data_IF_553451472469
#
_entry.id   IF_553451472469
#
_cell.length_a   1.000
_cell.length_b   1.000
_cell.length_c   1.000
_cell.angle_alpha   90.00
_cell.angle_beta   90.00
_cell.angle_gamma   90.00
#
_symmetry.space_group_name_H-M   'P 1'
#
loop_
_entity.id
_entity.type
_entity.pdbx_description
1 polymer ?
#
# COMPACT_ATOMS: atom_id res chain seq x y z
N UNK A 1 4.74 -31.23 7.42
CA UNK A 1 5.17 -30.42 6.72
C UNK A 1 4.51 -30.35 4.86
N UNK A 2 4.24 -31.21 3.92
CA UNK A 2 3.59 -31.24 2.72
C UNK A 2 2.15 -30.99 2.96
N UNK A 3 1.21 -31.56 4.35
CA UNK A 3 0.18 -30.93 3.96
C UNK A 3 -0.08 -29.42 4.54
N UNK A 4 0.36 -29.16 5.37
CA UNK A 4 0.66 -27.35 5.58
C UNK A 4 1.05 -26.59 4.34
N UNK A 5 1.84 -27.06 3.34
CA UNK A 5 2.55 -26.62 2.34
C UNK A 5 1.54 -26.50 1.40
N UNK A 6 0.96 -27.58 0.90
CA UNK A 6 -0.68 -27.80 0.11
C UNK A 6 -1.68 -26.72 0.55
N UNK A 7 -2.15 -26.62 1.94
CA UNK A 7 -2.83 -25.84 2.06
C UNK A 7 -2.40 -24.41 1.66
N UNK A 8 -1.33 -24.00 1.99
CA UNK A 8 -0.62 -22.50 1.94
C UNK A 8 -0.92 -21.80 0.31
N UNK A 9 -0.46 -23.31 -0.45
CA UNK A 9 -0.74 -22.62 -2.20
C UNK A 9 -2.08 -22.24 -2.53
N UNK A 10 -3.05 -22.17 -2.22
CA UNK A 10 -4.68 -21.95 -2.32
C UNK A 10 -4.53 -20.42 -1.20
N UNK A 11 -4.50 -20.43 -0.15
CA UNK A 11 -4.59 -19.06 0.56
C UNK A 11 -3.37 -17.84 -0.18
N UNK A 12 -2.13 -18.14 -0.72
CA UNK A 12 -1.49 -16.95 -1.31
C UNK A 12 -2.47 -17.35 -2.89
N UNK A 13 -3.10 -17.78 -3.33
CA UNK A 13 -3.44 -17.37 -4.58
C UNK A 13 -4.99 -16.20 -4.17
N UNK A 14 -5.38 -16.78 -2.81
CA UNK A 14 -6.57 -15.65 -2.56
C UNK A 14 -6.49 -14.78 -2.06
N UNK A 15 -5.17 -14.49 -1.45
CA UNK A 15 -4.82 -13.55 -1.18
C UNK A 15 -4.70 -12.59 -2.22
N UNK A 16 -3.50 -12.89 -3.36
CA UNK A 16 -3.32 -12.45 -4.34
C UNK A 16 -4.19 -11.68 -5.55
N UNK A 17 -5.39 -12.87 -5.55
CA UNK A 17 -6.31 -12.26 -6.54
C UNK A 17 -7.46 -11.26 -5.58
N UNK A 18 -7.37 -11.34 -3.95
CA UNK A 18 -7.67 -9.86 -3.24
C UNK A 18 -7.60 -9.03 -3.36
N UNK A 19 -5.82 -9.00 -3.58
CA UNK A 19 -5.05 -7.84 -3.75
C UNK A 19 -4.89 -7.04 -5.39
N UNK A 20 -5.05 -8.11 -6.52
CA UNK A 20 -5.47 -7.60 -7.59
C UNK A 20 -7.25 -7.05 -7.75
N UNK A 21 -7.89 -7.64 -7.09
CA UNK A 21 -9.61 -6.98 -6.92
C UNK A 21 -9.43 -5.80 -6.27
N UNK A 22 -8.47 -5.28 -5.25
CA UNK A 22 -8.81 -4.26 -4.79
C UNK A 22 -8.00 -2.84 -5.38
N UNK A 23 -7.16 -4.21 -6.25
CA UNK A 23 -6.41 -2.89 -7.32
C UNK A 23 -7.45 -2.25 -8.27
N UNK A 24 -8.01 -3.20 -9.09
CA UNK A 24 -9.35 -2.91 -9.84
C UNK A 24 -10.20 -1.45 -9.45
N UNK A 25 -10.77 -2.13 -8.24
CA UNK A 25 -11.77 -1.26 -7.65
C UNK A 25 -10.87 0.57 -7.37
N UNK A 26 -9.36 0.46 -7.06
CA UNK A 26 -8.69 1.91 -6.84
C UNK A 26 -8.70 2.22 -8.14
N UNK A 27 -8.56 1.52 -9.53
CA UNK A 27 -8.22 2.27 -10.92
C UNK A 27 -9.41 2.27 -11.60
N UNK A 28 -10.43 1.93 -11.00
CA UNK A 28 -11.80 2.60 -11.43
C UNK A 28 -12.22 3.93 -11.50
N UNK A 29 -12.90 4.37 -12.17
CA UNK A 29 -12.98 6.37 -12.10
C UNK A 29 -14.47 6.31 -12.41
N UNK A 30 -15.74 6.82 -11.51
CA UNK A 30 -14.99 7.08 -9.94
C UNK A 30 -14.90 6.00 -9.09
N UNK A 31 -13.58 6.15 -8.43
CA UNK A 31 -13.75 4.64 -7.25
C UNK A 31 -14.77 4.42 -6.28
N UNK A 32 -15.50 3.66 -6.03
CA UNK A 32 -16.53 3.46 -5.60
C UNK A 32 -15.68 3.12 -3.43
N UNK A 33 -15.57 3.89 -2.71
CA UNK A 33 -14.98 3.95 -1.66
C UNK A 33 -15.56 2.45 -0.67
N UNK A 34 -17.15 2.57 -1.14
CA UNK A 34 -17.88 1.16 -0.55
C UNK A 34 -17.18 -0.37 -0.34
N UNK A 35 -17.01 0.14 -1.88
CA UNK A 35 -15.75 -1.42 -2.31
C UNK A 35 -14.78 -1.83 -2.23
N UNK A 36 -14.28 -0.54 -2.18
CA UNK A 36 -12.51 -0.57 -1.42
C UNK A 36 -13.04 -0.87 -0.03
N UNK A 37 -13.38 -0.34 0.64
CA UNK A 37 -13.47 -0.88 2.17
C UNK A 37 -14.14 -2.43 2.42
N UNK A 38 -14.94 -2.27 1.65
CA UNK A 38 -15.67 -4.21 1.92
C UNK A 38 -14.31 -5.14 1.07
N UNK A 39 -13.26 -4.48 0.27
CA UNK A 39 -12.53 -5.55 -0.44
C UNK A 39 -11.55 -5.74 0.42
N UNK A 40 -11.20 -4.25 0.77
CA UNK A 40 -10.05 -4.41 2.17
C UNK A 40 -10.16 -5.06 3.15
N UNK A 41 -11.24 -5.15 3.79
CA UNK A 41 -11.67 -5.96 4.78
C UNK A 41 -11.45 -7.25 4.40
N UNK A 42 -11.68 -7.88 3.24
CA UNK A 42 -11.82 -8.94 2.59
C UNK A 42 -10.35 -9.34 2.45
N UNK A 43 -9.81 -8.59 2.14
CA UNK A 43 -8.04 -9.01 2.09
C UNK A 43 -7.49 -9.22 3.83
N UNK A 44 -7.63 -8.49 4.47
CA UNK A 44 -7.58 -8.52 5.93
C UNK A 44 -7.86 -9.68 6.25
N UNK A 45 -9.17 -10.33 6.36
CA UNK A 45 -9.55 -11.47 6.17
C UNK A 45 -8.89 -12.82 5.72
N UNK A 46 -8.44 -12.57 4.24
CA UNK A 46 -7.57 -13.73 4.18
C UNK A 46 -5.90 -13.91 4.43
N UNK A 47 -6.21 -12.17 4.58
CA UNK A 47 -4.61 -11.96 5.05
C UNK A 47 -4.00 -12.67 6.51
N UNK A 48 -5.18 -12.87 7.39
CA UNK A 48 -4.93 -13.46 8.46
C UNK A 48 -4.76 -15.03 8.69
N UNK A 49 -5.29 -15.28 7.90
CA UNK A 49 -5.77 -16.98 7.50
C UNK A 49 -4.29 -17.24 7.01
N UNK A 50 -3.50 -16.49 5.64
CA UNK A 50 -2.50 -17.19 5.20
C UNK A 50 -1.60 -16.93 6.13
N UNK A 51 -1.59 -15.99 7.13
CA UNK A 51 -0.43 -15.51 8.30
C UNK A 51 -0.24 -17.07 9.49
N UNK A 52 -1.57 -17.48 9.81
CA UNK A 52 -1.89 -18.39 10.70
C UNK A 52 -1.12 -19.48 9.93
N UNK A 53 -1.10 -19.89 8.86
CA UNK A 53 -0.96 -21.20 8.04
C UNK A 53 0.99 -20.74 7.59
N UNK A 54 1.14 -19.57 7.71
CA UNK A 54 2.57 -19.64 7.31
C UNK A 54 3.40 -19.96 8.58
N UNK A 55 3.01 -18.64 10.24
CA UNK A 55 3.33 -19.11 11.31
C UNK A 55 3.88 -20.56 11.20
N UNK A 56 2.73 -21.33 10.73
CA UNK A 56 2.85 -23.01 10.91
C UNK A 56 3.56 -23.76 10.60
N UNK A 57 3.73 -23.51 9.25
CA UNK A 57 4.61 -24.10 8.42
C UNK A 57 6.21 -23.43 8.58
N UNK A 58 6.18 -22.16 8.99
CA UNK A 58 7.94 -21.52 9.62
C UNK A 58 8.29 -22.64 10.90
N UNK A 59 7.02 -22.54 11.73
CA UNK A 59 7.25 -23.43 13.20
C UNK A 59 7.65 -24.72 12.45
N UNK A 60 7.00 -25.69 11.81
CA UNK A 60 7.24 -27.33 11.85
C UNK A 60 8.77 -26.67 10.89
N UNK A 61 9.35 -25.82 10.21
CA UNK A 61 10.24 -26.07 9.76
C UNK A 61 11.64 -25.57 10.27
N UNK A 62 11.49 -24.78 11.74
CA UNK A 62 12.54 -25.10 12.50
C UNK A 62 12.75 -25.95 13.40
N UNK A 63 11.31 -26.71 14.04
CA UNK A 63 11.99 -27.96 14.46
C UNK A 63 12.35 -29.33 13.57
N UNK A 64 12.11 -29.07 12.51
CA UNK A 64 13.17 -30.14 11.44
C UNK A 64 14.90 -29.89 11.47
N UNK A 65 15.20 -31.33 12.30
CA UNK A 65 16.60 -31.72 12.32
C UNK A 65 17.37 -31.20 11.26
N UNK A 66 16.70 -31.29 9.93
CA UNK A 66 17.71 -31.05 8.57
C UNK A 66 17.52 -29.69 7.52
N UNK A 67 16.54 -28.84 8.54
CA UNK A 67 16.57 -27.75 7.88
C UNK A 67 18.01 -27.10 7.24
N UNK A 68 18.25 -26.93 6.20
CA UNK A 68 19.55 -26.41 5.76
C UNK A 68 18.77 -24.19 5.92
N UNK A 69 20.09 -23.88 6.36
CA UNK A 69 20.29 -21.99 6.30
C UNK A 69 19.31 -21.45 4.78
N UNK A 70 19.42 -21.89 3.62
CA UNK A 70 19.00 -21.68 2.57
C UNK A 70 17.74 -21.67 2.61
N UNK A 71 16.74 -23.14 3.12
CA UNK A 71 15.71 -23.75 3.47
C UNK A 71 14.66 -22.63 4.04
N UNK A 72 15.39 -22.22 5.21
CA UNK A 72 14.84 -21.38 5.90
C UNK A 72 15.06 -19.17 5.36
N UNK A 73 16.01 -19.07 4.63
CA UNK A 73 15.65 -17.84 3.87
C UNK A 73 14.97 -17.72 3.13
N UNK A 74 14.84 -18.89 2.45
CA UNK A 74 13.64 -19.20 0.94
C UNK A 74 12.43 -18.29 1.28
N UNK A 75 12.00 -19.86 2.75
CA UNK A 75 10.69 -19.40 2.79
C UNK A 75 10.61 -18.04 4.21
N UNK A 76 11.34 -17.44 4.64
CA UNK A 76 11.38 -16.33 5.39
C UNK A 76 11.41 -15.20 4.23
N UNK A 77 11.82 -14.92 3.54
CA UNK A 77 11.44 -13.99 2.59
C UNK A 77 10.35 -14.11 1.82
N UNK A 78 9.75 -15.10 1.51
CA UNK A 78 8.13 -15.45 1.35
C UNK A 78 7.73 -14.72 2.02
N UNK A 79 7.10 -15.40 3.34
CA UNK A 79 6.37 -14.89 4.35
C UNK A 79 6.51 -12.84 4.40
N UNK A 80 7.47 -12.60 4.85
CA UNK A 80 7.64 -11.32 4.88
C UNK A 80 7.40 -11.08 3.31
N UNK A 81 7.45 -11.23 2.33
CA UNK A 81 7.17 -10.43 1.26
C UNK A 81 5.46 -10.26 1.29
N UNK A 82 4.66 -11.25 2.05
CA UNK A 82 3.29 -11.20 1.79
C UNK A 82 2.85 -10.17 3.13
N UNK A 83 3.58 -9.96 3.98
CA UNK A 83 3.61 -8.79 5.26
C UNK A 83 3.45 -7.75 4.75
N UNK A 84 4.90 -7.59 4.10
CA UNK A 84 5.16 -6.39 3.51
C UNK A 84 4.20 -6.20 2.33
N UNK A 85 3.57 -6.64 1.80
CA UNK A 85 2.91 -6.61 0.76
C UNK A 85 1.16 -5.86 1.33
N UNK A 86 1.15 -6.69 2.38
CA UNK A 86 -0.44 -5.71 3.23
C UNK A 86 -0.03 -4.63 3.72
N UNK A 87 1.33 -4.07 4.14
CA UNK A 87 1.11 -3.34 4.87
C UNK A 87 1.40 -2.21 3.69
N UNK A 88 1.83 -2.30 2.78
CA UNK A 88 2.10 -1.35 1.66
C UNK A 88 -0.36 -1.17 1.46
N UNK A 89 -0.21 -1.81 1.15
CA UNK A 89 -2.33 -2.21 0.73
C UNK A 89 -2.45 -1.36 2.11
N UNK A 90 -2.26 -1.52 3.37
CA UNK A 90 -3.36 -0.53 4.52
C UNK A 90 -2.54 1.17 4.16
N UNK A 91 -1.60 1.33 3.86
CA UNK A 91 -1.03 3.00 3.56
C UNK A 91 -2.10 3.33 2.65
N UNK A 92 -1.98 2.46 1.49
CA UNK A 92 -2.47 2.86 0.21
C UNK A 92 -3.98 2.94 0.73
N UNK A 93 -4.77 2.24 0.96
CA UNK A 93 -6.21 2.61 1.46
C UNK A 93 -6.24 3.57 2.30
N UNK A 94 -5.90 3.48 3.42
CA UNK A 94 -5.68 4.66 4.21
C UNK A 94 -6.09 6.47 3.85
N UNK A 95 -4.90 5.99 2.80
CA UNK A 95 -4.69 7.39 1.95
C UNK A 95 -5.88 7.83 1.12
N UNK A 96 -6.43 6.91 0.02
CA UNK A 96 -7.66 7.00 -0.40
C UNK A 96 -8.45 7.39 0.65
N UNK A 97 -9.12 6.84 1.29
CA UNK A 97 -9.99 6.93 2.22
C UNK A 97 -10.00 8.86 2.99
N UNK A 98 -8.80 9.07 3.26
CA UNK A 98 -8.32 10.27 4.00
C UNK A 98 -8.15 11.66 2.77
N UNK A 99 -8.53 10.88 1.23
CA UNK A 99 -8.66 12.07 0.39
C UNK A 99 -9.87 12.12 0.19
N UNK A 100 -10.87 11.26 -0.08
CA UNK A 100 -11.73 10.88 0.01
C UNK A 100 -12.67 12.07 0.86
N UNK A 101 -12.58 12.02 1.92
CA UNK A 101 -12.85 12.59 3.28
C UNK A 101 -12.48 14.12 3.33
N UNK A 102 -11.33 14.61 2.45
CA UNK A 102 -10.77 15.80 2.31
C UNK A 102 -11.53 16.78 1.49
N UNK A 103 -11.91 16.02 0.05
CA UNK A 103 -12.93 16.27 -1.25
C UNK A 103 -14.65 16.48 -0.53
N UNK A 104 -15.09 16.03 0.42
CA UNK A 104 -16.42 16.26 0.76
C UNK A 104 -16.87 17.83 1.42
N UNK A 105 -15.23 18.36 2.10
CA UNK A 105 -15.33 19.40 2.79
C UNK A 105 -15.72 20.89 2.52
N UNK A 106 -15.72 21.07 0.77
CA UNK A 106 -15.44 22.02 0.08
C UNK A 106 -16.77 22.52 -0.70
N UNK A 107 -17.96 21.99 -0.25
CA UNK A 107 -19.53 22.20 -0.83
C UNK A 107 -20.37 22.36 -0.11
N UNK A 108 -19.78 23.90 0.92
CA UNK A 108 -20.79 24.46 1.63
C UNK A 108 -20.86 25.81 1.74
N UNK A 109 -20.96 26.63 1.07
CA UNK A 109 -21.82 27.82 1.21
C UNK A 109 -20.75 28.85 1.07
N UNK A 110 -20.39 29.82 0.59
CA UNK A 110 -20.61 31.10 0.04
C UNK A 110 -21.15 31.67 -0.95
N UNK A 111 -22.48 32.10 -1.11
CA UNK A 111 -23.26 32.78 -1.51
C UNK A 111 -23.30 34.05 -0.56
N UNK A 112 -22.54 34.93 -0.54
CA UNK A 112 -22.73 36.13 -0.31
C UNK A 112 -22.64 37.20 -1.58
N UNK A 113 -23.20 37.53 -2.23
CA UNK A 113 -22.75 39.06 -3.30
C UNK A 113 -23.23 40.11 -2.33
N UNK A 114 -21.81 41.33 -2.62
CA UNK A 114 -22.10 42.08 -2.05
C UNK A 114 -20.21 43.05 -2.81
N UNK A 115 -20.69 43.47 -3.93
CA UNK A 115 -20.34 44.73 -4.53
C UNK A 115 -19.20 45.59 -3.88
N UNK A 116 -17.96 45.80 -3.44
CA UNK A 116 -17.45 47.12 -3.91
C UNK A 116 -16.01 46.84 -4.18
N UNK A 117 -16.27 48.08 -5.10
CA UNK A 117 -14.07 48.15 -5.44
C UNK A 117 -12.85 48.07 -4.28
N UNK A 118 -12.46 47.73 -4.24
CA UNK A 118 -10.71 48.37 -4.47
C UNK A 118 -9.70 47.88 -4.34
N UNK A 119 -8.89 48.19 -5.17
CA UNK A 119 -7.19 48.14 -5.43
C UNK A 119 -6.69 47.66 -3.59
N UNK A 120 -5.45 46.87 -4.25
CA UNK A 120 -4.10 46.94 -4.58
C UNK A 120 -3.18 45.69 -4.35
N UNK A 121 -2.03 45.27 -4.58
CA UNK A 121 -1.27 45.00 -5.66
C UNK A 121 -0.80 42.92 -5.26
N UNK A 122 -0.61 42.90 -6.57
CA UNK A 122 0.51 41.55 -6.17
C UNK A 122 1.55 41.07 -5.90
N UNK A 123 2.09 40.16 -4.66
CA UNK A 123 3.27 39.83 -4.23
C UNK A 123 3.61 38.72 -5.29
N UNK A 124 4.27 39.18 -5.91
CA UNK A 124 5.10 38.05 -6.44
C UNK A 124 6.34 37.73 -5.54
N UNK A 125 6.36 35.82 -5.29
CA UNK A 125 7.12 35.62 -3.89
C UNK A 125 7.49 34.60 -5.40
N UNK A 126 9.67 35.68 -5.95
CA UNK A 126 10.36 34.71 -6.49
C UNK A 126 11.13 34.74 -4.89
N UNK A 127 11.64 33.50 -5.45
CA UNK A 127 12.83 32.79 -3.86
C UNK A 127 13.96 32.35 -5.16
N UNK A 128 14.89 32.97 -5.64
CA UNK A 128 16.06 32.50 -5.99
C UNK A 128 16.67 31.62 -4.98
N UNK A 129 17.57 30.49 -4.58
CA UNK A 129 18.03 30.25 -4.00
C UNK A 129 18.72 28.48 -4.86
N UNK A 130 19.37 28.96 -5.28
CA UNK A 130 20.45 27.78 -5.78
C UNK A 130 21.25 26.61 -4.81
N UNK A 131 21.05 25.32 -5.15
CA UNK A 131 22.35 24.36 -4.44
C UNK A 131 22.01 23.79 -5.12
N UNK A 132 23.56 23.15 -5.50
CA UNK A 132 23.90 22.60 -6.93
C UNK A 132 24.07 21.51 -6.64
N UNK A 133 23.92 21.05 -7.54
CA UNK A 133 24.18 18.87 -8.04
C UNK A 133 25.75 18.86 -8.22
N UNK A 134 26.33 17.99 -7.43
CA UNK A 134 27.39 17.37 -7.65
C UNK A 134 27.16 16.43 -9.41
N UNK A 135 28.16 17.10 -10.63
CA UNK A 135 27.84 16.28 -11.63
C UNK A 135 28.91 15.21 -11.46
N UNK A 136 28.98 13.89 -11.79
CA UNK A 136 29.85 12.57 -11.46
C UNK A 136 31.26 12.60 -12.52
N UNK A 137 32.23 12.95 -11.70
CA UNK A 137 33.81 12.66 -12.28
C UNK A 137 33.81 11.39 -13.53
N UNK A 138 34.01 12.04 -14.71
CA UNK A 138 34.88 10.93 -15.58
C UNK A 138 36.49 11.08 -15.58
N UNK A 139 36.97 10.14 -15.20
CA UNK A 139 38.31 9.94 -15.07
C UNK A 139 38.43 8.91 -15.92
N UNK A 140 39.22 9.18 -17.58
CA UNK A 140 40.47 8.59 -17.91
C UNK A 140 41.03 9.69 -18.97
N UNK A 141 42.16 9.17 -19.40
CA UNK A 141 42.90 8.14 -20.05
C UNK A 141 44.18 7.64 -18.94
#
# INVERSE_FOLDING_TARGET
>A
MDALKLRRTPLRTAFTKAVNHLQEIIENDPVDMNAVETAFEQLKIKSAKLKEVEDAVFLELMIESNCTQEAYNIEFEAIEGYAEKMIAWQVRVKNIMKTDALGQKDNHSLVTSSSSQDSVPAVFWRVDGLAAFPQPVQENP
#
